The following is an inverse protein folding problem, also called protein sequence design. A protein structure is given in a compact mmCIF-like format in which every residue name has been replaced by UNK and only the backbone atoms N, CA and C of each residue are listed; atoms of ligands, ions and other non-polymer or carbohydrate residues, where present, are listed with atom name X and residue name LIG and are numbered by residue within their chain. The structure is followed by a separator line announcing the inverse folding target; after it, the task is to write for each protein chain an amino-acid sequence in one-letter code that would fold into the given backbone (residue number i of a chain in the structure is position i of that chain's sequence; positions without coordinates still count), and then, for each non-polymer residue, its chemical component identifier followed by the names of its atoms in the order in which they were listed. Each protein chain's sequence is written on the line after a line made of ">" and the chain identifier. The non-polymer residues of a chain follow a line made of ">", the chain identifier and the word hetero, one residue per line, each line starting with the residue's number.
data_IF_027325436519
#
_entry.id   IF_027325436519
#
_cell.length_a   1.000
_cell.length_b   1.000
_cell.length_c   1.000
_cell.angle_alpha   90.00
_cell.angle_beta   90.00
_cell.angle_gamma   90.00
#
_symmetry.space_group_name_H-M   'P 1'
#
loop_
_entity.id
_entity.type
_entity.pdbx_description
1 polymer ?
#
# COMPACT_ATOMS: atom_id res chain seq x y z
N UNK A 1 -0.34 13.47 31.38
CA UNK A 1 0.89 13.38 30.25
C UNK A 1 -0.81 12.72 29.34
N UNK A 2 -0.56 13.02 28.20
CA UNK A 2 -1.40 12.46 26.66
C UNK A 2 -1.43 11.03 26.97
N UNK A 3 -1.83 10.43 27.22
CA UNK A 3 -2.12 8.88 26.45
C UNK A 3 -2.06 8.81 24.62
N UNK A 4 -0.93 8.08 24.39
CA UNK A 4 -0.40 7.77 23.11
C UNK A 4 -0.10 6.37 22.63
N UNK A 5 -0.82 6.05 21.34
CA UNK A 5 0.12 4.92 20.93
C UNK A 5 1.46 5.34 20.52
N UNK A 6 1.68 3.86 20.83
CA UNK A 6 3.50 3.81 20.73
C UNK A 6 3.97 2.63 19.03
N UNK A 7 3.94 2.85 17.76
CA UNK A 7 4.22 2.34 16.72
C UNK A 7 5.98 1.98 16.36
N UNK A 8 5.96 0.60 16.93
CA UNK A 8 7.62 0.42 16.52
C UNK A 8 7.55 -0.13 15.31
N UNK A 9 8.61 0.79 14.32
CA UNK A 9 8.31 0.50 13.00
C UNK A 9 7.99 1.52 12.20
N UNK A 10 8.75 2.15 11.17
CA UNK A 10 8.05 3.44 10.26
C UNK A 10 8.32 2.57 8.97
N UNK A 11 7.80 1.15 8.36
CA UNK A 11 7.39 0.56 7.14
C UNK A 11 5.82 0.91 6.79
N UNK A 12 5.20 0.66 5.36
CA UNK A 12 4.36 0.77 5.10
C UNK A 12 2.73 0.49 5.82
N UNK A 13 3.06 -0.51 6.66
CA UNK A 13 2.19 -0.41 7.87
C UNK A 13 2.11 0.27 8.72
N UNK A 14 3.58 0.44 9.82
CA UNK A 14 3.13 1.66 10.92
C UNK A 14 2.68 2.84 10.34
N UNK A 15 3.57 3.75 8.75
CA UNK A 15 2.87 4.81 8.54
C UNK A 15 1.51 4.75 8.18
N UNK A 16 0.86 3.93 7.52
CA UNK A 16 -0.64 3.99 7.22
C UNK A 16 -1.25 3.74 8.65
N UNK A 17 -1.10 2.77 9.93
CA UNK A 17 -1.49 2.93 11.24
C UNK A 17 -1.32 4.11 11.67
N UNK A 18 -0.17 4.79 11.72
CA UNK A 18 -0.26 6.22 12.33
C UNK A 18 -1.27 7.48 11.65
N UNK A 19 -0.97 7.35 10.42
CA UNK A 19 -1.96 7.84 9.45
C UNK A 19 -3.38 8.25 9.89
N UNK A 20 -4.23 6.70 9.81
CA UNK A 20 -5.35 6.64 10.10
C UNK A 20 -5.46 6.62 11.90
N UNK A 21 -4.90 6.99 12.68
CA UNK A 21 -5.33 6.80 13.98
C UNK A 21 -4.73 8.20 14.17
N UNK A 22 -4.00 9.11 13.31
CA UNK A 22 -3.56 10.98 13.67
C UNK A 22 -4.92 11.69 12.75
N UNK A 23 -6.09 11.03 12.04
CA UNK A 23 -7.01 11.48 11.63
C UNK A 23 -8.44 10.78 12.65
N UNK A 24 -8.05 10.16 13.60
CA UNK A 24 -9.04 10.22 14.29
C UNK A 24 -8.56 11.05 16.17
N UNK A 25 -7.59 11.56 15.33
CA UNK A 25 -6.86 12.67 16.40
C UNK A 25 -6.40 11.82 17.43
N UNK A 26 -5.88 10.72 17.36
CA UNK A 26 -5.37 10.00 18.63
C UNK A 26 -3.87 10.17 18.51
N UNK A 27 -2.95 10.29 19.44
CA UNK A 27 -2.05 11.24 19.46
C UNK A 27 -0.79 9.57 19.89
N UNK A 28 -0.05 9.45 18.80
CA UNK A 28 0.48 8.95 18.05
C UNK A 28 2.67 8.88 17.83
N UNK A 29 3.38 8.34 18.96
CA UNK A 29 4.52 8.30 18.21
C UNK A 29 5.18 7.11 17.88
N UNK A 30 5.92 7.22 16.81
CA UNK A 30 6.76 6.04 15.71
C UNK A 30 7.92 6.65 16.10
N UNK A 31 8.48 4.76 16.42
CA UNK A 31 10.00 4.77 16.60
C UNK A 31 10.40 3.21 15.12
N UNK A 32 11.26 3.94 14.33
CA UNK A 32 11.73 3.80 13.64
C UNK A 32 13.27 3.58 13.77
N UNK A 33 14.24 2.16 14.23
CA UNK A 33 15.54 1.87 14.04
C UNK A 33 16.50 3.03 12.89
N UNK A 34 16.17 2.28 12.05
CA UNK A 34 16.76 3.20 10.54
C UNK A 34 16.49 4.49 10.74
N UNK A 35 17.65 5.51 10.21
CA UNK A 35 18.16 6.69 9.90
C UNK A 35 17.12 7.45 9.26
N UNK A 36 15.94 6.90 8.09
CA UNK A 36 15.47 7.36 7.24
C UNK A 36 14.53 6.30 6.89
N UNK A 37 13.72 6.95 5.39
CA UNK A 37 13.08 6.40 4.79
C UNK A 37 13.71 5.01 3.83
N UNK A 38 13.46 3.51 4.14
CA UNK A 38 14.47 2.61 3.50
C UNK A 38 13.86 2.66 1.89
N UNK A 39 15.02 2.72 0.96
CA UNK A 39 14.78 3.06 -0.43
C UNK A 39 15.11 1.47 -1.03
N UNK A 40 15.11 0.36 -0.44
CA UNK A 40 15.11 -0.97 -1.29
C UNK A 40 13.45 -1.13 -2.09
N UNK A 41 13.71 -1.75 -3.00
CA UNK A 41 12.50 -2.29 -3.94
C UNK A 41 12.03 -3.49 -3.18
N UNK A 42 11.00 -3.60 -2.45
CA UNK A 42 10.91 -4.91 -1.78
C UNK A 42 9.37 -4.98 -2.26
N UNK A 43 7.78 -4.65 -1.82
CA UNK A 43 6.65 -4.76 -2.57
C UNK A 43 6.53 -3.67 -3.31
N UNK A 44 5.86 -4.39 -4.72
CA UNK A 44 5.77 -3.10 -5.70
C UNK A 44 4.24 -2.80 -5.77
N UNK A 45 3.16 -3.88 -5.87
CA UNK A 45 2.36 -4.06 -6.18
C UNK A 45 1.16 -3.09 -4.83
N UNK A 46 0.43 -2.40 -5.52
CA UNK A 46 -1.19 -1.61 -4.77
C UNK A 46 -1.99 -2.58 -5.86
N UNK A 47 -3.17 -3.23 -5.25
CA UNK A 47 -4.53 -3.37 -5.31
C UNK A 47 -5.53 -2.69 -5.20
N UNK A 48 -6.71 -2.59 -6.02
CA UNK A 48 -7.49 -1.85 -6.35
C UNK A 48 -8.36 -1.61 -4.63
N UNK A 49 -8.56 -2.18 -3.91
CA UNK A 49 -9.01 -2.57 -2.18
C UNK A 49 -7.66 -1.24 -1.42
N UNK A 50 -6.86 -1.87 -2.05
CA UNK A 50 -5.88 -1.00 -1.06
C UNK A 50 -5.73 0.46 -1.82
N UNK A 51 -5.97 1.08 -2.80
CA UNK A 51 -6.21 2.54 -3.73
C UNK A 51 -7.64 2.99 -2.92
N UNK A 52 -8.32 2.11 -2.64
CA UNK A 52 -9.70 2.43 -2.43
C UNK A 52 -9.91 3.12 -1.21
N UNK A 53 -8.61 1.92 -0.11
CA UNK A 53 -8.59 2.60 1.02
C UNK A 53 -7.87 3.28 1.55
N UNK A 54 -7.04 3.77 0.75
CA UNK A 54 -6.10 5.37 0.47
C UNK A 54 -6.56 6.15 0.15
N UNK A 55 -7.70 6.27 -0.97
CA UNK A 55 -8.22 7.68 -1.61
C UNK A 55 -8.67 8.05 -0.49
N UNK A 56 -9.24 7.74 0.85
CA UNK A 56 -9.65 9.12 1.56
C UNK A 56 -8.67 10.01 1.90
N UNK A 57 -7.26 9.66 1.61
CA UNK A 57 -6.05 10.56 2.26
C UNK A 57 -5.25 11.01 1.33
N UNK A 58 -5.50 11.06 0.02
CA UNK A 58 -5.23 11.83 -1.13
C UNK A 58 -3.88 11.09 -1.58
N UNK A 59 -3.49 9.85 -0.82
CA UNK A 59 -1.89 9.33 -1.52
C UNK A 59 -2.25 8.70 -2.89
N UNK A 60 -3.81 8.06 -3.22
CA UNK A 60 -3.97 6.99 -4.51
C UNK A 60 -4.03 7.88 -5.49
N UNK A 61 -4.36 8.52 -5.96
CA UNK A 61 -3.59 9.93 -6.96
C UNK A 61 -2.42 9.67 -7.32
N UNK A 62 -1.03 10.20 -6.30
CA UNK A 62 0.02 10.42 -6.56
C UNK A 62 1.12 8.64 -6.88
N UNK A 63 0.13 7.71 -6.32
CA UNK A 63 0.67 5.98 -6.25
C UNK A 63 0.27 6.16 -7.54
N UNK A 64 -0.94 6.17 -8.21
CA UNK A 64 -1.08 5.73 -9.73
C UNK A 64 -0.11 6.44 -10.46
N UNK A 65 0.01 7.79 -9.99
CA UNK A 65 0.78 8.26 -11.13
C UNK A 65 2.12 8.36 -11.18
N UNK A 66 2.91 7.57 -10.38
CA UNK A 66 3.85 7.06 -9.92
C UNK A 66 4.59 5.69 -10.69
N UNK A 67 3.23 4.74 -10.42
CA UNK A 67 3.44 3.27 -10.79
C UNK A 67 2.85 3.05 -12.13
N UNK A 68 2.79 2.12 -12.32
CA UNK A 68 2.55 1.13 -13.54
C UNK A 68 0.93 0.53 -13.55
N UNK A 69 -0.14 1.18 -14.33
CA UNK A 69 -1.45 0.40 -14.78
C UNK A 69 -1.25 -1.00 -15.47
N UNK A 70 -1.58 -1.47 -14.56
CA UNK A 70 -1.58 -3.53 -14.90
C UNK A 70 -3.02 -4.12 -15.06
N UNK A 71 -3.74 -4.28 -16.02
CA UNK A 71 -5.03 -4.74 -16.25
C UNK A 71 -4.99 -5.77 -16.42
N UNK A 72 -3.92 -6.85 -16.90
CA UNK A 72 -4.01 -8.22 -16.53
C UNK A 72 -3.27 -8.89 -15.50
N UNK A 73 -3.77 -9.74 -14.76
CA UNK A 73 -3.04 -10.73 -13.81
C UNK A 73 -2.52 -12.08 -14.36
N UNK A 74 -1.56 -12.60 -14.12
CA UNK A 74 -0.74 -13.89 -14.79
C UNK A 74 -0.40 -14.43 -13.59
N UNK A 75 -0.47 -16.18 -13.73
CA UNK A 75 0.35 -17.16 -13.75
C UNK A 75 1.04 -17.80 -14.68
N UNK A 76 1.89 -17.62 -14.58
CA UNK A 76 3.41 -18.21 -15.47
C UNK A 76 4.35 -19.78 -15.30
N UNK A 77 4.01 -20.32 -16.69
CA UNK A 77 5.23 -20.96 -15.94
C UNK A 77 6.45 -20.67 -17.18
N UNK A 78 7.65 -20.10 -16.66
CA UNK A 78 8.44 -19.51 -17.16
C UNK A 78 9.29 -20.21 -18.10
N UNK A 79 9.34 -21.68 -18.13
CA UNK A 79 10.46 -22.45 -18.96
C UNK A 79 9.11 -22.99 -20.76
N UNK A 80 7.78 -22.95 -20.35
CA UNK A 80 7.26 -23.16 -21.45
C UNK A 80 6.59 -22.16 -22.20
N UNK A 81 6.56 -21.05 -20.90
CA UNK A 81 5.48 -19.69 -21.19
C UNK A 81 4.08 -19.56 -21.26
N UNK A 82 3.56 -21.55 -20.79
CA UNK A 82 2.27 -20.80 -20.76
C UNK A 82 1.61 -20.67 -19.46
N UNK A 83 0.33 -19.70 -19.31
CA UNK A 83 0.16 -18.76 -18.96
C UNK A 83 -1.39 -18.88 -18.28
N UNK A 84 -1.66 -18.88 -17.39
CA UNK A 84 -3.30 -18.09 -17.41
C UNK A 84 -2.97 -16.48 -17.23
N UNK A 85 -4.30 -15.90 -18.34
CA UNK A 85 -4.28 -14.53 -17.87
C UNK A 85 -5.60 -14.11 -16.95
N UNK A 86 -5.43 -13.41 -16.19
CA UNK A 86 -6.58 -12.55 -15.31
C UNK A 86 -6.94 -11.37 -15.70
N UNK A 87 -8.21 -11.37 -16.37
CA UNK A 87 -8.24 -9.61 -16.92
C UNK A 87 -9.26 -9.20 -15.79
N UNK A 88 -8.52 -8.30 -14.98
CA UNK A 88 -9.06 -7.36 -13.74
C UNK A 88 -10.36 -6.72 -14.40
N UNK A 89 -10.37 -5.84 -15.72
CA UNK A 89 -11.40 -5.11 -15.52
C UNK A 89 -12.88 -5.47 -16.06
N UNK A 90 -12.69 -7.05 -15.51
CA UNK A 90 -14.13 -7.73 -15.12
C UNK A 90 -14.42 -7.69 -13.86
N UNK A 91 -14.34 -7.05 -13.26
CA UNK A 91 -14.05 -6.97 -11.54
C UNK A 91 -14.04 -5.61 -11.38
N UNK A 92 -13.93 -4.44 -12.33
CA UNK A 92 -13.70 -3.23 -12.07
C UNK A 92 -14.95 -2.57 -11.38
N UNK A 93 -15.20 -2.06 -10.23
CA UNK A 93 -16.00 -1.30 -9.35
C UNK A 93 -16.26 -1.83 -8.30
N UNK A 94 -16.06 -3.83 -8.18
CA UNK A 94 -16.62 -4.68 -7.34
C UNK A 94 -15.42 -4.00 -5.97
N UNK A 95 -14.49 -3.77 -5.62
CA UNK A 95 -13.61 -3.61 -4.30
C UNK A 95 -14.26 -2.10 -3.78
#
# INVERSE_FOLDING_TARGET
>A
MIDKVIIVGAGPVGLVTAMLLAERQIPVVILEAGGGINEDLRASTFHPPTLDMLAPFGVTGQLIKQGLICPTWQIRMHPSGERAVFDLSLIAGET
#
